data_IF_927125255172
#
_entry.id   IF_927125255172
#
_cell.length_a   1.000
_cell.length_b   1.000
_cell.length_c   1.000
_cell.angle_alpha   90.00
_cell.angle_beta   90.00
_cell.angle_gamma   90.00
#
_symmetry.space_group_name_H-M   'P 1'
#
loop_
_entity.id
_entity.type
_entity.pdbx_description
1 polymer ?
#
# COMPACT_ATOMS: atom_id res chain seq x y z
N UNK A 1 7.93 -11.84 23.12
CA UNK A 1 7.99 -12.48 21.69
C UNK A 1 6.66 -11.92 20.99
N UNK A 2 7.28 -10.22 20.08
CA UNK A 2 6.58 -9.50 19.34
C UNK A 2 5.86 -10.90 18.05
N UNK A 3 4.54 -10.99 17.86
CA UNK A 3 4.56 -11.64 16.55
C UNK A 3 3.88 -10.70 15.42
N UNK A 4 4.87 -10.56 14.45
CA UNK A 4 4.47 -9.32 13.53
C UNK A 4 3.70 -10.02 12.68
N UNK A 5 2.99 -8.66 12.16
CA UNK A 5 1.80 -8.84 10.88
C UNK A 5 2.39 -8.84 9.66
N UNK A 6 2.11 -9.72 8.80
CA UNK A 6 2.88 -9.76 7.63
C UNK A 6 2.27 -9.17 6.39
N UNK A 7 2.42 -8.39 5.48
CA UNK A 7 1.89 -7.84 4.53
C UNK A 7 2.99 -8.19 3.06
N UNK A 8 1.95 -7.89 2.23
CA UNK A 8 2.68 -8.38 0.97
C UNK A 8 1.81 -7.94 -0.29
N UNK A 9 2.54 -7.94 -1.49
CA UNK A 9 1.98 -7.49 -3.08
C UNK A 9 2.16 -8.15 -4.08
N UNK A 10 1.58 -8.04 -5.62
CA UNK A 10 1.60 -8.75 -6.36
C UNK A 10 1.72 -7.06 -7.43
N UNK A 11 2.94 -6.96 -8.64
CA UNK A 11 2.74 -6.40 -9.35
C UNK A 11 2.47 -7.24 -10.49
N UNK A 12 1.44 -6.90 -11.20
CA UNK A 12 1.28 -7.33 -12.70
C UNK A 12 1.28 -6.31 -13.75
N UNK A 13 1.76 -6.65 -15.29
CA UNK A 13 1.70 -5.88 -16.23
C UNK A 13 0.21 -6.18 -16.74
N UNK A 14 0.31 -5.25 -17.77
CA UNK A 14 -0.62 -5.05 -18.18
C UNK A 14 -1.61 -6.27 -19.05
N UNK A 15 -1.33 -7.35 -19.32
CA UNK A 15 -1.49 -8.39 -19.57
C UNK A 15 -2.08 -9.46 -18.53
N UNK A 16 -1.81 -9.20 -17.38
CA UNK A 16 -1.70 -9.74 -16.11
C UNK A 16 -0.98 -10.64 -15.48
N UNK A 17 0.05 -10.43 -16.42
CA UNK A 17 0.94 -11.46 -15.90
C UNK A 17 1.94 -11.20 -14.55
N UNK A 18 2.42 -11.93 -13.70
CA UNK A 18 2.86 -11.26 -12.53
C UNK A 18 4.61 -11.02 -13.03
N UNK A 19 4.67 -10.12 -12.56
CA UNK A 19 6.20 -9.29 -12.99
C UNK A 19 7.27 -9.31 -11.64
N UNK A 20 6.59 -8.89 -10.54
CA UNK A 20 7.49 -9.23 -9.46
C UNK A 20 6.17 -9.32 -8.21
N UNK A 21 6.66 -9.98 -7.05
CA UNK A 21 6.50 -10.22 -5.56
C UNK A 21 6.95 -9.40 -4.53
N UNK A 22 6.23 -8.89 -3.29
CA UNK A 22 7.13 -8.66 -2.46
C UNK A 22 6.17 -9.29 -1.00
N UNK A 23 7.04 -9.06 -0.24
CA UNK A 23 6.75 -9.41 1.24
C UNK A 23 7.45 -8.76 2.07
N UNK A 24 6.85 -8.32 3.16
CA UNK A 24 6.94 -7.22 4.21
C UNK A 24 6.58 -7.47 5.42
N UNK A 25 7.52 -7.33 6.48
CA UNK A 25 6.31 -7.23 8.80
C UNK A 25 6.44 -5.84 8.58
N UNK A 26 5.28 -5.88 9.65
CA UNK A 26 5.49 -5.05 10.24
C UNK A 26 5.06 -5.15 12.20
N UNK A 27 4.83 -4.32 12.77
CA UNK A 27 4.69 -4.27 14.35
C UNK A 27 3.48 -3.44 14.57
N UNK A 28 2.74 -3.04 13.43
CA UNK A 28 1.51 -2.16 13.64
C UNK A 28 -0.16 -2.86 14.17
N UNK A 29 -0.41 -2.35 15.45
CA UNK A 29 -1.64 -3.01 16.05
C UNK A 29 -3.11 -2.56 15.16
N UNK A 30 -3.13 -1.47 14.16
CA UNK A 30 -3.77 -1.48 13.24
C UNK A 30 -4.04 -1.81 11.77
N UNK A 31 -4.92 -2.61 11.72
CA UNK A 31 -5.04 -3.65 10.32
C UNK A 31 -5.42 -2.32 9.21
N UNK A 32 -5.78 -1.04 9.56
CA UNK A 32 -6.18 0.15 8.48
C UNK A 32 -4.35 0.28 8.47
N UNK A 33 -3.61 1.01 9.18
CA UNK A 33 -2.13 1.24 9.14
C UNK A 33 -1.06 -0.15 8.28
N UNK A 34 -1.85 -1.34 8.80
CA UNK A 34 -1.11 -2.70 7.80
C UNK A 34 -1.39 -2.62 6.60
N UNK A 35 -2.26 -2.40 6.21
CA UNK A 35 -2.99 -2.26 4.81
C UNK A 35 -2.42 -1.22 4.28
N UNK A 36 -2.23 -0.06 4.79
CA UNK A 36 -1.71 0.83 4.02
C UNK A 36 -0.44 1.16 3.92
N UNK A 37 0.48 0.65 5.09
CA UNK A 37 1.79 -0.14 4.76
C UNK A 37 1.97 -0.25 3.43
N UNK A 38 1.29 -1.77 3.71
CA UNK A 38 1.77 -2.65 2.10
C UNK A 38 1.15 -2.09 0.79
N UNK A 39 0.00 -1.20 0.84
CA UNK A 39 0.48 -0.22 -0.38
C UNK A 39 1.46 1.13 -0.32
N UNK A 40 1.68 1.67 0.19
CA UNK A 40 3.01 2.39 0.34
C UNK A 40 4.71 1.67 0.47
N UNK A 41 4.51 0.60 0.35
CA UNK A 41 5.89 -0.20 0.26
C UNK A 41 5.48 -0.60 -1.16
N UNK A 42 4.49 -1.03 -1.59
CA UNK A 42 4.38 -1.48 -3.40
C UNK A 42 4.53 0.29 -4.20
N UNK A 43 4.25 1.04 -3.68
CA UNK A 43 4.36 2.22 -4.50
C UNK A 43 5.92 2.37 -4.42
N UNK A 44 6.14 2.42 -3.17
CA UNK A 44 8.09 3.12 -3.20
C UNK A 44 8.80 1.58 -4.03
N UNK A 45 8.50 0.35 -4.50
CA UNK A 45 9.40 -0.57 -4.95
C UNK A 45 8.70 -0.17 -6.32
N UNK A 46 7.47 0.21 -6.99
CA UNK A 46 6.61 0.93 -7.97
C UNK A 46 7.71 1.85 -9.00
N UNK A 47 8.01 3.14 -7.60
CA UNK A 47 8.44 4.24 -7.91
C UNK A 47 10.33 3.51 -8.88
N UNK A 48 10.87 2.71 -7.39
CA UNK A 48 12.11 2.40 -7.45
C UNK A 48 12.06 2.01 -9.12
N UNK A 49 11.31 0.83 -9.61
CA UNK A 49 10.84 0.42 -10.99
C UNK A 49 11.04 0.82 -11.96
N UNK A 50 10.39 2.26 -12.12
CA UNK A 50 10.27 3.08 -13.21
C UNK A 50 8.94 3.16 -13.66
N UNK A 51 7.93 2.43 -13.21
CA UNK A 51 6.76 2.35 -13.42
C UNK A 51 6.31 3.34 -12.98
N UNK A 52 5.54 3.64 -13.89
CA UNK A 52 4.75 5.51 -13.81
C UNK A 52 3.56 5.17 -13.96
N UNK A 53 2.49 4.22 -14.35
CA UNK A 53 1.20 4.26 -14.26
C UNK A 53 0.83 2.80 -13.88
N UNK A 54 0.04 3.37 -13.02
CA UNK A 54 -0.18 2.09 -11.55
C UNK A 54 -1.66 2.35 -11.50
N UNK A 55 -2.10 1.16 -11.31
CA UNK A 55 -3.92 0.83 -10.93
C UNK A 55 -3.58 0.11 -9.66
N UNK A 56 -4.15 0.21 -8.44
CA UNK A 56 -3.95 -0.38 -7.02
C UNK A 56 -5.31 -0.99 -6.95
N UNK A 57 -4.90 -2.32 -7.24
CA UNK A 57 -5.87 -3.22 -6.03
C UNK A 57 -5.63 -3.80 -4.97
N UNK A 58 -6.41 -3.72 -4.11
CA UNK A 58 -6.87 -3.83 -2.51
C UNK A 58 -8.19 -4.43 -1.98
N UNK A 59 -8.56 -5.06 -1.46
CA UNK A 59 -9.59 -6.25 -0.69
C UNK A 59 -10.17 -4.93 0.89
N UNK A 60 -8.87 -4.21 0.90
CA UNK A 60 -9.57 -3.20 1.65
C UNK A 60 -10.15 -2.17 1.83
N UNK A 61 -11.53 -2.18 1.13
CA UNK A 61 -11.87 -0.82 1.09
C UNK A 61 -12.27 0.57 1.82
N UNK A 62 -11.75 0.31 3.29
CA UNK A 62 -11.25 1.61 3.88
C UNK A 62 -9.63 2.37 3.59
N UNK A 63 -9.33 1.31 2.93
CA UNK A 63 -7.66 2.02 2.70
C UNK A 63 -7.90 2.44 0.79
N UNK A 64 -8.78 1.55 0.18
CA UNK A 64 -8.92 2.35 -1.24
C UNK A 64 -9.51 3.51 -0.87
N UNK A 65 -10.64 3.97 -0.07
CA UNK A 65 -11.37 4.88 0.22
C UNK A 65 -10.64 5.95 0.92
N UNK A 66 -9.94 6.01 1.55
CA UNK A 66 -8.90 6.76 1.93
C UNK A 66 -7.81 7.49 1.00
N UNK A 67 -7.42 6.60 0.23
CA UNK A 67 -6.17 6.44 -1.03
C UNK A 67 -7.03 7.76 -2.06
N UNK A 68 -8.14 7.10 -2.34
CA UNK A 68 -9.16 8.24 -3.15
C UNK A 68 -9.93 9.39 -2.46
N UNK A 69 -9.28 9.73 -1.14
CA UNK A 69 -9.73 11.15 -0.78
C UNK A 69 -11.49 11.07 -0.58
N UNK A 70 -12.15 9.90 -0.68
CA UNK A 70 -13.44 9.31 -0.68
C UNK A 70 -13.97 9.21 1.05
N UNK A 71 -12.96 9.30 2.29
CA UNK A 71 -13.20 8.87 3.57
C UNK A 71 -12.18 9.54 4.26
N UNK A 72 -12.28 10.38 5.19
CA UNK A 72 -11.65 11.22 5.98
C UNK A 72 -10.92 9.64 6.95
N UNK A 73 -9.46 9.80 6.85
CA UNK A 73 -8.70 8.62 7.40
C UNK A 73 -8.25 9.77 8.99
N UNK A 74 -8.42 8.93 9.90
CA UNK A 74 -7.85 9.53 10.87
C UNK A 74 -6.75 10.45 11.01
N UNK A 75 -6.08 11.36 11.91
CA UNK A 75 -5.25 12.27 11.69
C UNK A 75 -3.84 11.61 11.93
N UNK A 76 -3.53 10.47 12.52
CA UNK A 76 -2.61 10.08 13.05
C UNK A 76 -1.95 9.42 11.13
N UNK A 77 -2.94 8.87 10.84
CA UNK A 77 -2.34 8.37 9.23
C UNK A 77 -2.47 9.40 8.02
N UNK A 78 -1.89 10.78 8.64
CA UNK A 78 -2.44 11.58 7.52
C UNK A 78 -1.10 11.89 6.99
N UNK A 79 -0.22 11.91 7.26
CA UNK A 79 1.35 12.02 6.87
C UNK A 79 1.43 10.95 6.04
N UNK A 80 1.29 9.72 6.61
CA UNK A 80 1.57 8.27 5.48
C UNK A 80 0.62 8.69 4.71
N UNK A 81 -0.65 8.99 4.35
CA UNK A 81 -1.39 9.05 3.21
C UNK A 81 -1.04 10.17 2.45
N UNK A 82 -0.16 11.10 2.52
CA UNK A 82 0.62 12.49 2.32
C UNK A 82 1.65 11.62 1.27
N UNK A 83 2.64 10.51 1.74
CA UNK A 83 3.60 9.95 1.15
C UNK A 83 3.21 9.17 0.35
N UNK A 84 1.93 8.01 0.39
CA UNK A 84 1.35 7.61 -0.81
C UNK A 84 0.97 8.73 -1.85
N UNK A 85 0.16 9.88 -1.56
CA UNK A 85 -0.15 10.07 -2.54
C UNK A 85 0.76 11.01 -3.25
N UNK A 86 1.98 11.31 -2.54
CA UNK A 86 3.27 11.90 -3.33
C UNK A 86 4.40 10.63 -4.64
N UNK A 87 4.00 9.45 -4.46
CA UNK A 87 4.35 8.35 -5.42
C UNK A 87 3.06 7.59 -5.71
N UNK A 88 1.82 7.86 -5.60
CA UNK A 88 1.12 7.26 -6.53
C UNK A 88 0.61 7.73 -7.74
#
# INVERSE_FOLDING_TARGET
NAKGNGYGGIFRNSFGDVISVFIGRDKEDSMFQHELNAVHKGLQIASQQGITRKELASDSLRVIKAINKMEVAPWQYQNQLRDVWALA
#
